data_IF_667094823471
#
_entry.id   IF_667094823471
#
_cell.length_a   1.000
_cell.length_b   1.000
_cell.length_c   1.000
_cell.angle_alpha   90.00
_cell.angle_beta   90.00
_cell.angle_gamma   90.00
#
_symmetry.space_group_name_H-M   'P 1'
#
loop_
_entity.id
_entity.type
_entity.pdbx_description
1 polymer ?
#
# COMPACT_ATOMS: atom_id res chain seq x y z
N UNK A 1 3.90 33.32 -14.25
CA UNK A 1 4.69 32.66 -12.88
C UNK A 1 6.08 31.61 -13.88
N UNK A 2 7.14 32.17 -13.05
CA UNK A 2 8.40 31.25 -13.70
C UNK A 2 8.58 30.35 -13.10
N UNK A 3 9.80 29.37 -13.80
CA UNK A 3 9.57 28.33 -13.81
C UNK A 3 10.60 28.09 -12.68
N UNK A 4 10.59 27.40 -11.46
CA UNK A 4 11.60 27.14 -10.11
C UNK A 4 12.71 26.57 -10.47
N UNK A 5 13.38 25.48 -11.12
CA UNK A 5 14.48 25.33 -11.94
C UNK A 5 14.74 26.23 -12.88
N UNK A 6 14.20 26.86 -13.83
CA UNK A 6 14.57 27.90 -14.82
C UNK A 6 13.73 29.14 -14.77
N UNK A 7 14.52 29.82 -14.54
CA UNK A 7 14.33 31.51 -14.03
C UNK A 7 13.75 32.04 -15.31
N UNK A 8 13.99 31.88 -16.53
CA UNK A 8 14.45 32.23 -17.93
C UNK A 8 12.75 31.63 -18.33
N UNK A 9 12.07 30.70 -17.81
CA UNK A 9 10.75 30.07 -18.76
C UNK A 9 9.52 30.22 -17.84
N UNK A 10 8.90 30.66 -18.68
CA UNK A 10 7.38 30.75 -17.96
C UNK A 10 7.02 28.86 -17.27
N UNK A 11 6.18 29.18 -16.11
CA UNK A 11 5.85 27.85 -15.97
C UNK A 11 4.30 27.87 -16.49
N UNK A 12 4.21 26.28 -16.91
CA UNK A 12 2.94 25.96 -17.19
C UNK A 12 2.17 25.20 -16.94
N UNK A 13 2.33 24.82 -15.82
CA UNK A 13 1.99 23.92 -14.55
C UNK A 13 2.38 24.30 -13.23
N UNK A 14 1.47 23.53 -12.10
CA UNK A 14 2.56 23.69 -10.86
C UNK A 14 2.58 22.42 -9.89
N UNK A 15 3.87 22.25 -9.42
CA UNK A 15 3.62 21.03 -7.89
C UNK A 15 2.23 21.16 -7.69
N UNK A 16 1.82 19.33 -7.34
CA UNK A 16 0.52 19.27 -6.70
C UNK A 16 0.67 19.14 -5.25
N UNK A 17 2.31 19.12 -4.82
CA UNK A 17 2.79 18.31 -3.47
C UNK A 17 3.66 20.30 -2.95
N UNK A 18 4.56 20.43 -3.48
CA UNK A 18 4.72 21.99 -2.67
C UNK A 18 4.41 23.50 -3.73
N UNK A 19 3.73 23.25 -4.60
CA UNK A 19 3.05 24.38 -5.52
C UNK A 19 3.93 25.53 -6.30
N UNK A 20 5.02 24.85 -6.63
CA UNK A 20 6.25 25.70 -7.30
C UNK A 20 5.73 25.30 -8.73
N UNK A 21 6.22 26.64 -9.05
CA UNK A 21 5.73 26.58 -11.06
C UNK A 21 6.81 25.67 -11.73
N UNK A 22 6.69 25.17 -12.98
CA UNK A 22 7.25 24.22 -13.41
C UNK A 22 7.11 24.31 -14.67
N UNK A 23 8.15 24.53 -15.85
CA UNK A 23 8.31 24.55 -17.52
C UNK A 23 7.73 23.52 -18.18
N UNK A 24 7.54 22.89 -19.50
CA UNK A 24 7.40 22.35 -19.87
C UNK A 24 7.96 21.05 -19.59
N UNK A 25 8.97 20.75 -19.70
CA UNK A 25 9.99 20.47 -20.09
C UNK A 25 10.20 19.51 -18.00
N UNK A 26 10.12 20.77 -17.10
CA UNK A 26 10.10 20.06 -15.68
C UNK A 26 9.16 19.55 -15.22
N UNK A 27 7.47 19.97 -15.73
CA UNK A 27 6.98 18.78 -15.72
C UNK A 27 6.26 17.43 -15.89
N UNK A 28 6.59 16.78 -14.91
CA UNK A 28 6.60 15.12 -15.14
C UNK A 28 4.63 15.36 -15.74
N UNK A 29 4.44 14.76 -17.01
CA UNK A 29 3.02 14.54 -17.58
C UNK A 29 2.29 13.70 -16.78
N UNK A 30 2.75 13.10 -15.83
CA UNK A 30 2.10 11.80 -15.86
C UNK A 30 1.46 12.04 -14.10
N UNK A 31 2.28 12.99 -13.77
CA UNK A 31 2.28 13.30 -11.79
C UNK A 31 1.81 14.32 -11.70
N UNK A 32 2.44 15.26 -12.59
CA UNK A 32 2.49 16.69 -12.19
C UNK A 32 3.17 17.34 -10.94
N UNK A 33 4.21 16.25 -10.80
CA UNK A 33 5.28 16.64 -9.50
C UNK A 33 6.18 17.26 -9.74
N UNK A 34 7.17 17.82 -9.43
CA UNK A 34 8.46 18.16 -9.37
C UNK A 34 9.27 17.13 -8.93
N UNK A 35 11.00 17.42 -9.72
CA UNK A 35 11.55 16.26 -9.34
C UNK A 35 11.98 15.65 -7.63
N UNK A 36 12.27 16.68 -7.35
CA UNK A 36 12.44 16.60 -5.69
C UNK A 36 11.23 15.76 -5.12
N UNK A 37 9.65 15.99 -5.21
CA UNK A 37 8.53 15.76 -5.08
C UNK A 37 8.52 14.24 -4.94
N UNK A 38 8.72 13.97 -6.39
CA UNK A 38 8.81 12.85 -7.22
C UNK A 38 10.12 11.60 -6.40
N UNK A 39 11.22 12.03 -5.96
CA UNK A 39 12.43 11.45 -5.52
C UNK A 39 11.76 11.09 -3.83
N UNK A 40 10.83 12.16 -3.32
CA UNK A 40 10.58 11.81 -1.86
C UNK A 40 9.60 10.74 -2.10
N UNK A 41 8.58 10.77 -3.13
CA UNK A 41 7.57 10.24 -3.24
C UNK A 41 7.85 8.94 -3.31
N UNK A 42 8.95 8.77 -3.78
CA UNK A 42 9.49 7.62 -3.93
C UNK A 42 9.87 6.57 -3.32
N UNK A 43 10.61 7.12 -1.92
CA UNK A 43 11.35 7.16 -1.22
C UNK A 43 10.12 6.82 0.47
N UNK A 44 9.07 7.33 0.25
CA UNK A 44 7.75 7.39 0.89
C UNK A 44 7.15 6.16 0.25
N UNK A 45 6.66 5.65 -0.37
CA UNK A 45 6.10 4.78 -1.28
C UNK A 45 7.13 3.22 -0.72
N UNK A 46 8.28 3.30 -1.10
CA UNK A 46 9.26 2.48 -0.72
C UNK A 46 9.17 1.86 0.65
N UNK A 47 9.40 2.66 1.61
CA UNK A 47 9.82 2.55 2.86
C UNK A 47 7.74 2.11 3.24
N UNK A 48 6.94 2.50 2.84
CA UNK A 48 5.37 1.88 3.09
C UNK A 48 5.66 0.57 2.71
N UNK A 49 5.94 0.72 1.62
CA UNK A 49 5.71 -0.54 0.53
C UNK A 49 6.71 -1.77 1.65
N UNK A 50 7.82 -1.53 2.47
CA UNK A 50 8.37 -2.47 2.91
C UNK A 50 7.77 -2.53 4.19
N UNK A 51 7.41 -1.49 4.79
CA UNK A 51 6.85 -1.75 6.36
C UNK A 51 5.29 -2.89 5.95
N UNK A 52 4.69 -2.71 4.76
CA UNK A 52 3.60 -3.25 4.73
C UNK A 52 3.66 -4.39 4.81
N UNK A 53 4.56 -4.80 3.70
CA UNK A 53 4.74 -6.25 2.77
C UNK A 53 5.41 -6.96 3.89
N UNK A 54 6.45 -6.93 4.71
CA UNK A 54 6.51 -7.32 6.06
C UNK A 54 6.05 -7.33 6.93
N UNK A 55 4.54 -6.75 7.30
CA UNK A 55 3.71 -6.79 8.17
C UNK A 55 2.53 -7.51 7.41
N UNK A 56 2.64 -8.18 5.95
CA UNK A 56 1.69 -8.89 5.24
C UNK A 56 2.37 -10.43 5.22
N UNK A 57 3.60 -10.57 5.03
CA UNK A 57 4.78 -11.93 5.64
C UNK A 57 4.34 -12.24 6.69
N UNK A 58 4.33 -11.17 7.70
CA UNK A 58 4.47 -11.80 9.11
C UNK A 58 3.25 -12.59 9.41
N UNK A 59 1.75 -12.08 9.23
CA UNK A 59 0.52 -12.57 8.95
C UNK A 59 0.58 -13.67 8.18
N UNK A 60 1.06 -14.30 6.84
CA UNK A 60 0.50 -15.45 6.63
C UNK A 60 1.77 -16.37 7.46
N UNK A 61 3.02 -15.90 7.89
CA UNK A 61 3.91 -16.93 8.63
C UNK A 61 2.58 -16.98 9.47
N UNK A 62 2.29 -16.51 10.50
CA UNK A 62 2.03 -16.89 11.50
C UNK A 62 0.62 -17.39 11.62
N UNK A 63 -0.39 -17.47 10.34
CA UNK A 63 -0.99 -18.89 9.50
C UNK A 63 -0.10 -19.71 9.26
N UNK A 64 0.55 -20.05 8.63
CA UNK A 64 0.87 -21.10 8.40
C UNK A 64 1.65 -22.10 9.61
N UNK A 65 2.39 -20.85 10.44
CA UNK A 65 2.62 -21.64 11.40
C UNK A 65 1.75 -22.57 12.30
N UNK A 66 0.66 -21.95 12.30
CA UNK A 66 -0.34 -22.03 13.40
C UNK A 66 -1.02 -23.24 12.63
N UNK A 67 -1.08 -23.11 11.27
CA UNK A 67 -1.83 -24.27 10.68
C UNK A 67 -1.32 -25.65 10.44
N UNK A 68 0.40 -25.51 10.41
CA UNK A 68 1.40 -26.54 10.70
C UNK A 68 0.81 -27.25 11.87
N UNK A 69 0.92 -26.53 13.16
CA UNK A 69 0.72 -26.96 13.93
C UNK A 69 -0.42 -27.65 14.76
N UNK A 70 -1.55 -27.45 13.97
CA UNK A 70 -2.84 -27.60 14.19
C UNK A 70 -2.91 -29.15 13.34
N UNK A 71 -2.89 -29.39 12.57
CA UNK A 71 -2.72 -30.21 11.19
C UNK A 71 -2.06 -31.63 11.96
N UNK A 72 -0.48 -30.92 12.00
CA UNK A 72 0.80 -32.51 12.47
C UNK A 72 0.65 -33.16 13.96
N UNK A 73 -0.01 -32.62 14.68
CA UNK A 73 -0.41 -33.59 15.46
C UNK A 73 -1.39 -34.49 15.89
N UNK A 74 -1.71 -34.73 15.13
CA UNK A 74 -2.82 -35.83 15.66
C UNK A 74 -2.28 -36.82 16.01
N UNK A 75 -1.13 -37.26 16.04
CA UNK A 75 -0.57 -39.09 16.19
C UNK A 75 0.11 -39.33 17.22
N UNK A 76 0.63 -38.57 18.22
CA UNK A 76 1.34 -39.32 19.64
C UNK A 76 0.79 -38.41 21.01
N UNK A 77 0.18 -38.55 21.85
CA UNK A 77 -0.02 -38.23 23.20
C UNK A 77 0.93 -38.97 24.01
N UNK A 78 2.06 -38.59 24.57
CA UNK A 78 2.38 -38.83 25.43
C UNK A 78 3.66 -37.24 26.50
N UNK A 79 2.85 -36.88 27.12
CA UNK A 79 3.48 -36.15 28.31
C UNK A 79 3.94 -34.25 27.92
N UNK A 80 4.14 -34.05 26.54
CA UNK A 80 4.45 -32.87 26.04
C UNK A 80 2.84 -31.75 25.44
N UNK A 81 1.93 -32.51 26.23
CA UNK A 81 0.56 -32.07 25.49
C UNK A 81 0.10 -30.67 26.18
N UNK A 82 0.49 -30.64 27.38
CA UNK A 82 0.43 -28.89 27.63
C UNK A 82 0.80 -28.35 27.49
N UNK A 83 2.72 -28.11 26.79
CA UNK A 83 2.92 -27.19 26.05
C UNK A 83 2.59 -27.11 24.60
N UNK A 84 1.91 -28.24 23.67
CA UNK A 84 1.24 -28.09 23.32
C UNK A 84 0.72 -26.90 22.71
N UNK A 85 -0.83 -27.27 23.59
CA UNK A 85 -2.04 -26.44 23.87
C UNK A 85 -2.03 -25.13 23.90
N UNK A 86 -0.37 -24.66 25.06
CA UNK A 86 -0.71 -23.40 25.36
C UNK A 86 0.08 -23.20 24.16
N UNK A 87 0.70 -22.94 23.31
CA UNK A 87 1.67 -22.89 22.18
C UNK A 87 -0.14 -22.62 21.15
N UNK A 88 -0.51 -23.33 20.75
CA UNK A 88 -1.90 -23.39 19.96
C UNK A 88 -2.76 -22.00 20.19
N UNK A 89 -2.72 -22.31 21.72
CA UNK A 89 -3.52 -21.12 22.26
C UNK A 89 -3.23 -19.65 21.93
N UNK A 90 -1.37 -19.41 21.91
CA UNK A 90 -1.00 -18.30 21.94
C UNK A 90 -0.51 -17.98 20.22
N UNK A 91 -0.80 -19.04 19.42
CA UNK A 91 -0.74 -18.39 18.28
C UNK A 91 -1.95 -18.30 17.08
N UNK A 92 -3.42 -18.82 18.47
CA UNK A 92 -4.34 -18.36 18.21
C UNK A 92 -4.89 -17.25 18.44
N UNK A 93 -4.40 -16.78 19.48
CA UNK A 93 -4.75 -15.30 20.29
C UNK A 93 -3.37 -14.07 19.69
N UNK A 94 -2.84 -14.47 18.72
CA UNK A 94 -1.65 -14.32 18.00
C UNK A 94 -2.43 -13.58 16.86
N UNK A 95 -3.18 -14.35 16.52
CA UNK A 95 -3.66 -14.34 14.86
C UNK A 95 -5.29 -13.72 14.85
N UNK A 96 -5.55 -13.69 15.88
CA UNK A 96 -6.87 -13.18 16.34
C UNK A 96 -6.45 -11.35 16.80
N UNK A 97 -4.90 -11.12 17.59
CA UNK A 97 -4.60 -9.74 17.83
C UNK A 97 -3.98 -8.76 16.47
N UNK A 98 -3.74 -9.95 15.22
CA UNK A 98 -3.51 -9.50 13.59
C UNK A 98 -4.65 -8.72 13.29
N UNK A 99 -5.74 -10.34 13.10
CA UNK A 99 -6.67 -9.71 12.19
C UNK A 99 -7.50 -8.74 12.45
N UNK A 100 -7.44 -8.52 14.11
CA UNK A 100 -8.65 -7.62 14.38
C UNK A 100 -8.41 -6.12 13.75
N UNK A 101 -7.51 -5.54 13.77
CA UNK A 101 -6.97 -4.76 14.03
C UNK A 101 -7.02 -3.98 11.78
N UNK A 102 -6.74 -4.76 11.27
CA UNK A 102 -6.85 -5.00 10.23
C UNK A 102 -8.11 -4.82 9.08
N UNK A 103 -8.97 -6.29 10.04
CA UNK A 103 -10.53 -6.33 9.43
C UNK A 103 -11.29 -4.92 10.25
N UNK A 104 -11.22 -4.59 11.46
CA UNK A 104 -11.86 -3.35 11.58
C UNK A 104 -11.97 -1.85 11.25
N UNK A 105 -10.51 -1.88 10.73
CA UNK A 105 -9.81 -0.86 9.60
C UNK A 105 -10.71 -1.20 8.44
N UNK A 106 -10.85 -2.04 7.23
CA UNK A 106 -11.80 -2.41 6.52
C UNK A 106 -12.92 -2.30 6.63
N UNK A 107 -13.65 -2.93 7.67
CA UNK A 107 -15.11 -2.40 8.07
C UNK A 107 -15.52 -1.32 7.89
N UNK A 108 -14.51 -0.62 8.99
CA UNK A 108 -14.93 1.01 9.11
C UNK A 108 -14.68 1.52 7.72
N UNK A 109 -14.32 1.18 7.09
CA UNK A 109 -14.18 1.94 5.20
C UNK A 109 -15.22 1.87 4.85
N UNK A 110 -15.42 0.08 5.21
CA UNK A 110 -16.75 -0.40 4.26
C UNK A 110 -18.10 -0.39 4.62
N UNK A 111 -17.92 0.49 6.00
CA UNK A 111 -19.39 1.40 6.98
C UNK A 111 -20.39 1.92 6.03
N UNK A 112 -19.79 2.28 5.21
CA UNK A 112 -20.96 3.24 4.12
C UNK A 112 -22.14 2.41 3.39
N UNK A 113 -21.64 1.01 3.24
CA UNK A 113 -22.80 -0.03 2.65
C UNK A 113 -23.56 -0.24 3.65
N UNK A 114 -24.75 0.04 2.95
CA UNK A 114 -26.40 0.01 3.26
C UNK A 114 -26.67 -1.22 4.57
N UNK A 115 -25.89 -1.96 4.59
CA UNK A 115 -26.03 -3.55 5.99
C UNK A 115 -25.18 -2.96 7.18
N UNK A 116 -24.39 -2.10 7.31
CA UNK A 116 -23.60 -1.53 8.68
C UNK A 116 -24.51 -0.48 8.78
N UNK A 117 -25.06 0.59 8.05
CA UNK A 117 -26.15 1.62 8.46
C UNK A 117 -27.63 0.82 9.51
N UNK A 118 -28.37 -0.43 8.89
CA UNK A 118 -29.36 -1.17 8.95
C UNK A 118 -28.73 -1.32 10.49
N UNK A 119 -27.63 -1.99 10.46
CA UNK A 119 -27.35 -2.59 12.02
C UNK A 119 -27.16 -1.68 13.05
N UNK A 120 -26.87 -0.16 12.31
CA UNK A 120 -26.57 1.08 13.67
C UNK A 120 -27.53 1.81 13.43
N UNK A 121 -28.42 1.67 12.70
CA UNK A 121 -30.02 2.02 12.81
C UNK A 121 -30.44 1.54 13.67
N UNK A 122 -30.83 0.34 13.61
CA UNK A 122 -31.12 -0.40 14.69
C UNK A 122 -30.98 -0.54 16.18
N UNK A 123 -29.58 -0.29 16.32
CA UNK A 123 -28.78 -0.21 17.47
C UNK A 123 -29.49 0.94 18.03
N UNK A 124 -29.65 2.02 17.81
CA UNK A 124 -30.07 3.75 18.22
C UNK A 124 -31.95 3.71 18.40
N UNK A 125 -32.26 2.88 17.11
CA UNK A 125 -33.86 2.75 17.56
C UNK A 125 -34.24 2.27 19.02
N UNK A 126 -33.64 1.31 19.02
CA UNK A 126 -34.25 0.20 20.45
C UNK A 126 -33.13 -0.57 20.60
N UNK A 127 -32.19 -0.58 21.85
CA UNK A 127 -31.16 -1.08 22.56
C UNK A 127 -31.60 -2.46 23.22
N UNK A 128 -31.86 -3.40 22.04
CA UNK A 128 -32.27 -4.37 22.80
C UNK A 128 -30.15 -5.35 23.38
N UNK A 129 -30.11 -6.00 24.06
CA UNK A 129 -29.13 -6.12 25.02
C UNK A 129 -28.48 -7.45 24.15
N UNK A 130 -29.47 -7.83 23.55
CA UNK A 130 -29.49 -9.11 22.78
C UNK A 130 -28.61 -8.76 20.95
N UNK A 131 -29.54 -7.55 20.70
CA UNK A 131 -28.64 -7.28 19.24
C UNK A 131 -26.96 -6.47 19.45
N UNK A 132 -26.91 -5.83 20.77
CA UNK A 132 -25.85 -5.50 20.86
C UNK A 132 -24.79 -6.76 21.05
N UNK A 133 -24.67 -7.81 21.90
CA UNK A 133 -24.44 -8.82 22.24
C UNK A 133 -24.23 -9.56 20.94
N UNK A 134 -24.97 -10.02 20.22
CA UNK A 134 -24.65 -10.34 18.45
C UNK A 134 -23.94 -9.38 17.56
N UNK A 135 -23.61 -7.84 17.78
CA UNK A 135 -23.35 -7.46 16.91
C UNK A 135 -21.79 -7.17 17.65
N UNK A 136 -21.75 -7.51 19.14
CA UNK A 136 -20.04 -7.54 19.22
C UNK A 136 -19.57 -8.80 19.28
N UNK A 137 -20.05 -9.98 18.79
CA UNK A 137 -19.80 -11.31 18.36
C UNK A 137 -19.48 -11.46 16.99
N UNK A 138 -20.60 -10.78 15.95
CA UNK A 138 -20.07 -11.08 14.79
C UNK A 138 -19.24 -10.02 13.93
N UNK A 139 -19.12 -9.05 14.84
CA UNK A 139 -18.27 -7.99 14.12
C UNK A 139 -16.13 -8.60 13.87
N UNK A 140 -16.16 -9.27 15.24
CA UNK A 140 -14.59 -10.06 14.44
C UNK A 140 -14.35 -11.11 14.26
N UNK A 141 -16.10 -11.92 14.11
CA UNK A 141 -15.90 -13.15 12.99
C UNK A 141 -15.71 -12.49 11.54
N UNK A 142 -16.62 -10.90 11.23
CA UNK A 142 -16.36 -10.41 10.17
C UNK A 142 -14.90 -9.67 9.80
N UNK A 143 -14.20 -9.62 10.95
CA UNK A 143 -12.67 -9.14 10.49
C UNK A 143 -11.79 -10.06 10.39
N UNK A 144 -12.04 -11.44 10.90
CA UNK A 144 -11.52 -12.39 10.30
C UNK A 144 -11.52 -13.13 8.84
N UNK A 145 -13.01 -12.98 8.59
CA UNK A 145 -13.14 -13.24 7.10
C UNK A 145 -12.66 -12.10 5.96
N UNK A 146 -12.88 -10.79 6.49
CA UNK A 146 -12.49 -9.49 5.58
C UNK A 146 -10.64 -9.47 5.64
N UNK A 147 -9.83 -9.66 6.57
CA UNK A 147 -8.81 -9.60 6.64
C UNK A 147 -8.11 -9.93 5.68
N UNK A 148 -7.67 -11.53 5.54
CA UNK A 148 -6.68 -11.93 4.45
C UNK A 148 -7.36 -10.72 2.79
N UNK A 149 -8.36 -10.60 2.41
CA UNK A 149 -9.00 -9.98 1.26
C UNK A 149 -8.87 -8.12 1.24
N UNK A 150 -8.81 -7.89 2.46
CA UNK A 150 -8.30 -6.68 2.84
C UNK A 150 -6.47 -6.69 2.62
N UNK A 151 -5.86 -7.46 2.85
CA UNK A 151 -4.41 -7.36 2.93
C UNK A 151 -3.81 -7.87 1.45
N UNK A 152 -5.00 -8.69 0.76
CA UNK A 152 -4.59 -8.78 -0.62
C UNK A 152 -4.79 -7.24 -1.92
N UNK A 153 -5.74 -6.86 -1.48
CA UNK A 153 -5.96 -5.60 -1.75
C UNK A 153 -4.64 -4.45 -1.63
N UNK A 154 -4.65 -4.27 -0.13
CA UNK A 154 -2.87 -3.58 -0.15
C UNK A 154 -2.06 -3.90 -0.75
N UNK A 155 -1.72 -5.02 -0.59
CA UNK A 155 -0.65 -5.80 -1.90
C UNK A 155 -0.54 -5.07 -3.46
N UNK A 156 -1.88 -5.44 -3.75
CA UNK A 156 -2.15 -4.73 -5.63
C UNK A 156 -1.99 -3.66 -5.37
N UNK A 157 -2.56 -2.41 -4.66
CA UNK A 157 -2.45 -1.36 -4.36
C UNK A 157 -0.67 -0.87 -4.50
N UNK A 158 -0.35 -1.58 -3.44
CA UNK A 158 1.57 -1.36 -3.45
C UNK A 158 1.84 -1.70 -4.95
N UNK A 159 1.52 -3.15 -5.55
CA UNK A 159 2.27 -3.15 -7.10
C UNK A 159 1.86 -2.32 -7.91
N UNK A 160 0.69 -2.04 -7.81
CA UNK A 160 0.20 -1.20 -9.02
C UNK A 160 0.77 0.65 -8.61
N UNK A 161 1.61 1.06 -7.52
CA UNK A 161 2.11 2.30 -6.88
C UNK A 161 3.62 2.17 -7.77
N UNK A 162 4.22 0.75 -7.40
CA UNK A 162 5.73 0.66 -7.76
C UNK A 162 5.70 0.43 -9.24
N UNK A 163 4.71 -0.44 -9.89
CA UNK A 163 5.06 0.14 -11.61
C UNK A 163 4.51 1.75 -11.71
N UNK A 164 3.59 2.40 -11.50
CA UNK A 164 3.53 3.66 -11.74
C UNK A 164 4.92 4.71 -11.85
N UNK A 165 5.52 4.23 -10.57
CA UNK A 165 6.71 4.94 -10.29
C UNK A 165 7.52 4.19 -11.27
N UNK A 166 8.25 2.97 -11.47
CA UNK A 166 9.07 2.11 -12.22
C UNK A 166 8.40 2.66 -13.75
N UNK A 167 7.33 2.89 -14.41
CA UNK A 167 6.93 3.70 -15.21
C UNK A 167 7.96 5.05 -15.72
N UNK A 168 7.25 5.93 -14.53
CA UNK A 168 7.73 7.15 -14.49
C UNK A 168 9.06 6.94 -14.77
N UNK A 169 10.25 6.39 -13.97
CA UNK A 169 11.65 6.25 -14.08
C UNK A 169 12.23 5.96 -15.55
N UNK A 170 11.63 5.24 -15.91
CA UNK A 170 12.09 4.47 -17.45
C UNK A 170 11.91 5.45 -18.46
N UNK A 171 10.73 6.37 -18.19
CA UNK A 171 10.51 6.96 -19.40
C UNK A 171 11.76 8.52 -19.08
N UNK A 172 11.79 8.89 -17.72
CA UNK A 172 12.97 9.93 -17.81
C UNK A 172 14.07 9.77 -18.24
N UNK A 173 14.52 8.20 -18.03
CA UNK A 173 15.84 7.94 -18.47
C UNK A 173 16.02 7.83 -19.79
N UNK A 174 15.05 7.13 -20.71
CA UNK A 174 14.84 7.18 -22.25
C UNK A 174 15.01 8.50 -22.53
N UNK A 175 14.31 9.91 -22.22
CA UNK A 175 14.61 10.96 -22.69
C UNK A 175 15.62 11.66 -22.15
N UNK A 176 16.66 11.43 -21.14
CA UNK A 176 17.88 11.72 -20.99
C UNK A 176 18.67 11.00 -22.19
N UNK A 177 18.54 9.83 -22.65
CA UNK A 177 19.57 9.16 -23.36
C UNK A 177 19.17 9.66 -25.03
N UNK A 178 18.23 10.09 -25.25
CA UNK A 178 17.61 10.34 -26.52
C UNK A 178 18.62 12.08 -26.62
N UNK A 179 18.01 12.90 -25.40
CA UNK A 179 18.41 13.76 -25.77
C UNK A 179 20.43 14.03 -25.77
N UNK A 180 21.15 12.94 -25.13
CA UNK A 180 22.36 12.57 -25.58
C UNK A 180 23.01 12.30 -26.59
N UNK A 181 21.95 11.33 -27.26
CA UNK A 181 22.43 11.13 -28.74
C UNK A 181 22.55 12.30 -29.96
N UNK A 182 21.09 13.23 -29.61
CA UNK A 182 20.87 14.27 -30.17
C UNK A 182 22.02 15.72 -30.67
N UNK A 183 22.28 15.37 -29.15
CA UNK A 183 23.68 16.64 -28.71
C UNK A 183 24.92 15.93 -29.86
N UNK A 184 25.64 14.28 -29.35
CA UNK A 184 26.30 13.89 -30.17
C UNK A 184 26.04 13.99 -31.75
N UNK A 185 25.30 13.60 -31.80
CA UNK A 185 24.94 14.05 -33.52
C UNK A 185 25.31 15.38 -34.30
N UNK A 186 24.43 16.35 -33.49
CA UNK A 186 24.64 17.76 -33.59
C UNK A 186 26.47 18.26 -33.36
N UNK A 187 27.03 17.22 -32.65
CA UNK A 187 28.35 17.41 -32.45
C UNK A 187 29.21 17.10 -33.84
N UNK A 188 28.87 15.86 -34.29
CA UNK A 188 29.30 15.25 -35.32
C UNK A 188 29.39 16.29 -36.59
N UNK A 189 28.01 16.32 -37.13
CA UNK A 189 27.53 17.67 -37.80
C UNK A 189 28.71 18.42 -38.01
N UNK A 190 28.82 19.09 -36.83
CA UNK A 190 29.92 20.52 -36.92
C UNK A 190 31.22 19.91 -36.86
N UNK A 191 31.57 18.99 -37.05
CA UNK A 191 32.63 18.63 -36.94
C UNK A 191 32.79 17.91 -38.09
N UNK A 192 31.99 17.85 -39.31
CA UNK A 192 31.63 17.28 -40.57
C UNK A 192 31.91 18.61 -41.65
N UNK A 193 31.32 19.62 -41.10
CA UNK A 193 31.17 21.31 -41.59
C UNK A 193 31.37 22.33 -41.42
N UNK A 194 33.53 22.08 -40.68
CA UNK A 194 33.74 23.10 -40.48
C UNK A 194 34.18 24.61 -41.00
N UNK A 195 32.89 25.58 -40.54
CA UNK A 195 33.02 27.28 -41.51
C UNK A 195 34.34 27.58 -41.27
#
# INVERSE_FOLDING_TARGET
MKCYYHNHREAVTQCEDCRQGLCPECAIAETNLCLDCLLNWDKKIKKTAFEKTVNIISFWLIIFISFTFIFQFEEEITTIADLSIIFKLTCLVLFWLKAIPYGWQTINKIRDIWFFKVLEYQRYEKPSNLIIAIGFFLKPILCLIIAPFSLLYEICKIIKNLICIHRIKSNLTKNSSNEAKEINEAKEIRQRNPI
#
